data_IF_144915589081
#
_entry.id   IF_144915589081
#
_cell.length_a   1.000
_cell.length_b   1.000
_cell.length_c   1.000
_cell.angle_alpha   90.00
_cell.angle_beta   90.00
_cell.angle_gamma   90.00
#
_symmetry.space_group_name_H-M   'P 1'
#
loop_
_entity.id
_entity.type
_entity.pdbx_description
1 polymer ?
#
# COMPACT_ATOMS: atom_id res chain seq x y z
N UNK A 1 -21.93 4.37 -6.17
CA UNK A 1 -22.16 5.14 -4.59
C UNK A 1 -20.86 5.99 -5.02
N UNK A 2 -21.35 7.58 -4.50
CA UNK A 2 -20.20 8.66 -4.56
C UNK A 2 -20.01 9.21 -3.06
N UNK A 3 -19.07 8.25 -2.42
CA UNK A 3 -18.76 8.52 -0.93
C UNK A 3 -17.04 8.56 -1.00
N UNK A 4 -16.68 9.32 -0.38
CA UNK A 4 -15.16 9.25 -0.80
C UNK A 4 -14.80 9.20 1.62
N UNK A 5 -13.77 8.84 1.68
CA UNK A 5 -13.14 8.31 3.36
C UNK A 5 -12.36 9.38 2.94
N UNK A 6 -13.18 10.43 4.14
CA UNK A 6 -11.84 11.92 4.37
C UNK A 6 -11.83 12.00 6.18
N UNK A 7 -10.64 12.22 6.84
CA UNK A 7 -10.39 11.91 7.94
C UNK A 7 -11.79 10.74 9.11
N UNK A 8 -11.65 9.78 7.87
CA UNK A 8 -12.15 8.38 8.89
C UNK A 8 -14.15 8.61 8.87
N UNK A 9 -14.55 9.93 7.91
CA UNK A 9 -15.85 10.17 7.99
C UNK A 9 -15.82 9.38 6.11
N UNK A 10 -17.23 9.45 6.35
CA UNK A 10 -17.61 8.55 5.05
C UNK A 10 -18.44 10.40 4.11
N UNK A 11 -17.76 10.94 2.99
CA UNK A 11 -18.38 12.38 2.85
C UNK A 11 -19.10 11.52 1.72
N UNK A 12 -20.13 12.44 1.05
CA UNK A 12 -21.09 11.92 0.07
C UNK A 12 -20.74 13.19 -1.28
N UNK A 13 -19.67 12.93 -2.49
CA UNK A 13 -19.51 13.81 -2.97
C UNK A 13 -20.73 14.91 -4.33
N UNK A 14 -20.63 15.40 -4.63
CA UNK A 14 -21.38 16.67 -4.66
C UNK A 14 -20.80 17.13 -6.19
N UNK A 15 -21.62 17.49 -7.56
CA UNK A 15 -20.71 18.15 -8.44
C UNK A 15 -20.57 19.81 -8.22
N UNK A 16 -19.30 20.14 -8.60
CA UNK A 16 -18.91 21.17 -7.98
C UNK A 16 -17.62 21.06 -7.15
N UNK A 17 -17.31 19.94 -6.57
CA UNK A 17 -16.32 20.14 -5.92
C UNK A 17 -14.97 19.61 -6.26
N UNK A 18 -14.02 20.18 -6.25
CA UNK A 18 -12.76 20.16 -6.05
C UNK A 18 -11.66 19.01 -5.13
N UNK A 19 -11.35 17.81 -6.07
CA UNK A 19 -10.89 16.83 -5.37
C UNK A 19 -9.51 16.60 -5.30
N UNK A 20 -8.23 16.10 -4.57
CA UNK A 20 -6.98 16.42 -4.62
C UNK A 20 -6.45 15.42 -3.50
N UNK A 21 -5.62 13.90 -4.43
CA UNK A 21 -4.99 12.52 -4.02
C UNK A 21 -3.73 13.12 -3.90
N UNK A 22 -3.23 12.97 -2.98
CA UNK A 22 -1.70 12.77 -2.94
C UNK A 22 -1.39 11.50 -3.13
N UNK A 23 -0.46 10.90 -4.11
CA UNK A 23 0.19 9.67 -3.79
C UNK A 23 1.74 9.66 -3.67
N UNK A 24 1.27 9.05 -2.59
CA UNK A 24 2.88 8.95 -1.45
C UNK A 24 3.83 7.92 -2.24
N UNK A 25 4.27 7.82 -3.20
CA UNK A 25 5.12 6.49 -3.63
C UNK A 25 6.37 6.54 -2.95
N UNK A 26 6.65 5.42 -1.96
CA UNK A 26 8.03 5.08 -1.47
C UNK A 26 8.67 4.79 -1.97
N UNK A 27 10.00 5.09 -1.59
CA UNK A 27 11.05 4.99 -2.52
C UNK A 27 11.52 3.51 -1.70
N UNK A 28 11.46 2.34 -2.57
CA UNK A 28 11.21 1.25 -2.25
C UNK A 28 13.17 0.74 -2.77
N UNK A 29 13.72 0.24 -1.71
CA UNK A 29 15.12 0.51 -2.07
C UNK A 29 15.37 -1.07 -2.53
N UNK A 30 16.04 -0.89 -4.01
CA UNK A 30 16.45 -2.09 -4.73
C UNK A 30 17.08 -3.31 -3.89
N UNK A 31 17.71 -3.21 -3.00
CA UNK A 31 18.32 -4.06 -2.06
C UNK A 31 16.82 -5.17 -1.35
N UNK A 32 15.73 -4.39 -0.86
CA UNK A 32 14.96 -4.96 -0.71
C UNK A 32 13.84 -6.27 -1.65
N UNK A 33 14.34 -5.97 -3.32
CA UNK A 33 14.00 -6.97 -4.34
C UNK A 33 15.41 -7.81 -4.26
N UNK A 34 16.36 -7.74 -4.09
CA UNK A 34 17.30 -8.83 -4.01
C UNK A 34 17.32 -9.68 -2.80
N UNK A 35 17.02 -9.19 -1.86
CA UNK A 35 16.85 -10.06 -0.65
C UNK A 35 15.80 -10.90 -0.11
N UNK A 36 14.36 -10.32 -1.26
CA UNK A 36 12.86 -11.26 -1.04
C UNK A 36 13.07 -12.58 -1.08
N UNK A 37 14.14 -13.31 -2.14
CA UNK A 37 14.19 -14.54 -2.40
C UNK A 37 14.87 -15.44 -0.94
N UNK A 38 15.63 -14.26 0.00
CA UNK A 38 16.72 -15.44 0.63
C UNK A 38 15.80 -15.04 1.92
N UNK A 39 14.68 -14.19 2.29
CA UNK A 39 13.42 -14.30 3.33
C UNK A 39 13.03 -15.60 2.94
N UNK A 40 12.28 -15.74 1.58
CA UNK A 40 11.21 -16.86 1.93
C UNK A 40 12.27 -18.33 1.37
N UNK A 41 13.28 -18.30 1.22
CA UNK A 41 14.21 -19.63 1.72
C UNK A 41 14.67 -19.87 3.20
N UNK A 42 15.14 -18.48 3.56
CA UNK A 42 15.47 -18.53 5.49
C UNK A 42 13.71 -19.39 5.89
N UNK A 43 12.72 -19.02 5.48
CA UNK A 43 11.29 -19.42 5.67
C UNK A 43 10.71 -20.85 5.50
N UNK A 44 11.12 -21.16 4.38
CA UNK A 44 11.11 -22.88 4.06
C UNK A 44 11.92 -23.70 4.40
N UNK A 45 13.49 -23.23 4.74
CA UNK A 45 14.07 -24.12 5.79
C UNK A 45 14.13 -24.19 7.20
N UNK A 46 13.21 -23.73 7.92
CA UNK A 46 12.79 -23.30 9.14
C UNK A 46 11.54 -24.23 9.53
N UNK A 47 10.87 -24.88 8.03
CA UNK A 47 9.49 -25.73 8.43
C UNK A 47 9.85 -26.85 7.58
N UNK A 48 10.99 -27.44 7.35
CA UNK A 48 11.19 -28.77 6.83
C UNK A 48 12.34 -29.53 8.04
N UNK A 49 11.89 -29.12 9.08
CA UNK A 49 12.56 -30.15 9.77
C UNK A 49 11.23 -30.18 11.32
#
# INVERSE_FOLDING_TARGET
ANHIAVDGKDIRLAPGMNLTAEIKTGQRRVIDYLLSPIQKAGSESLRER
#
